data_IF_189650199218
#
_entry.id   IF_189650199218
#
_cell.length_a   1.000
_cell.length_b   1.000
_cell.length_c   1.000
_cell.angle_alpha   90.00
_cell.angle_beta   90.00
_cell.angle_gamma   90.00
#
_symmetry.space_group_name_H-M   'P 1'
#
loop_
_entity.id
_entity.type
_entity.pdbx_description
1 polymer ?
#
# COMPACT_ATOMS: atom_id res chain seq x y z
N UNK A 1 14.94 -7.01 -32.56
CA UNK A 1 13.93 -7.71 -33.45
C UNK A 1 12.85 -8.57 -32.24
N UNK A 2 13.32 -8.85 -30.51
CA UNK A 2 12.72 -9.06 -29.62
C UNK A 2 12.00 -8.07 -29.19
N UNK A 3 12.60 -6.92 -28.92
CA UNK A 3 11.78 -5.74 -27.84
C UNK A 3 10.68 -5.23 -28.78
N UNK A 4 10.50 -4.91 -30.72
CA UNK A 4 10.00 -4.20 -30.92
C UNK A 4 8.45 -5.49 -30.84
N UNK A 5 8.37 -6.52 -30.85
CA UNK A 5 7.30 -7.55 -31.01
C UNK A 5 6.66 -7.45 -29.94
N UNK A 6 7.42 -7.44 -28.76
CA UNK A 6 7.30 -7.25 -27.01
C UNK A 6 6.21 -5.95 -26.66
N UNK A 7 7.02 -4.90 -27.76
CA UNK A 7 6.58 -3.48 -27.09
C UNK A 7 5.21 -3.19 -28.19
N UNK A 8 5.21 -4.00 -29.25
CA UNK A 8 3.54 -3.78 -29.93
C UNK A 8 2.66 -5.07 -29.15
N UNK A 9 3.07 -6.42 -28.78
CA UNK A 9 2.19 -6.98 -27.64
C UNK A 9 2.14 -6.26 -26.53
N UNK A 10 2.34 -5.71 -25.94
CA UNK A 10 2.37 -4.75 -24.79
C UNK A 10 1.55 -3.39 -24.77
N UNK A 11 1.61 -2.92 -26.16
CA UNK A 11 0.56 -1.52 -26.55
C UNK A 11 -0.96 -2.80 -26.78
N UNK A 12 -0.99 -3.47 -27.52
CA UNK A 12 -2.38 -4.20 -27.66
C UNK A 12 -2.85 -4.45 -26.73
N UNK A 13 -2.35 -5.19 -25.42
CA UNK A 13 -2.63 -5.42 -24.17
C UNK A 13 -3.17 -4.62 -23.63
N UNK A 14 -2.61 -3.22 -23.26
CA UNK A 14 -2.97 -1.73 -22.73
C UNK A 14 -4.17 -1.63 -23.54
N UNK A 15 -4.50 -1.47 -24.65
CA UNK A 15 -5.55 -1.24 -25.95
C UNK A 15 -7.12 -1.34 -24.99
N UNK A 16 -7.32 -2.30 -24.54
CA UNK A 16 -8.75 -2.86 -23.79
C UNK A 16 -8.86 -1.72 -22.78
N UNK A 17 -7.52 -1.69 -21.77
CA UNK A 17 -7.56 -1.16 -20.48
C UNK A 17 -7.87 0.64 -21.00
N UNK A 18 -7.32 0.97 -21.88
CA UNK A 18 -7.50 2.45 -22.33
C UNK A 18 -9.09 2.69 -22.62
N UNK A 19 -9.56 1.54 -23.30
CA UNK A 19 -11.09 1.70 -23.82
C UNK A 19 -11.84 1.57 -22.52
N UNK A 20 -11.38 0.28 -21.52
CA UNK A 20 -12.66 0.81 -20.44
C UNK A 20 -12.48 2.34 -19.20
N UNK A 21 -10.99 2.36 -19.51
CA UNK A 21 -11.06 3.99 -18.70
C UNK A 21 -11.80 5.11 -19.45
N UNK A 22 -12.07 4.77 -20.81
CA UNK A 22 -13.31 5.92 -21.79
C UNK A 22 -14.53 5.65 -21.32
N UNK A 23 -15.05 4.61 -20.77
CA UNK A 23 -16.17 4.49 -20.76
C UNK A 23 -16.81 4.72 -18.78
N UNK A 24 -15.01 4.59 -18.27
CA UNK A 24 -15.40 5.08 -16.88
C UNK A 24 -15.61 6.56 -16.69
N UNK A 25 -14.97 7.11 -17.50
CA UNK A 25 -15.39 8.88 -17.62
C UNK A 25 -17.01 9.00 -17.43
N UNK A 26 -17.53 7.95 -18.40
CA UNK A 26 -18.60 8.46 -18.36
C UNK A 26 -19.81 8.31 -16.96
N UNK A 27 -19.11 7.70 -16.12
CA UNK A 27 -19.72 7.38 -15.20
C UNK A 27 -19.17 8.52 -13.83
N UNK A 28 -18.12 9.46 -14.19
CA UNK A 28 -17.78 10.17 -13.18
C UNK A 28 -18.88 11.36 -13.34
N UNK A 29 -19.31 11.62 -12.32
CA UNK A 29 -19.89 12.97 -11.66
C UNK A 29 -18.94 14.60 -12.05
N UNK A 30 -19.82 15.43 -13.12
CA UNK A 30 -18.90 16.76 -13.25
C UNK A 30 -18.92 17.30 -11.74
N UNK A 31 -19.36 17.25 -11.26
CA UNK A 31 -19.57 18.67 -10.02
C UNK A 31 -19.23 17.05 -8.48
N UNK A 32 -17.86 16.58 -8.96
CA UNK A 32 -17.56 15.21 -7.76
C UNK A 32 -15.61 15.53 -8.37
N UNK A 33 -14.86 16.59 -7.61
CA UNK A 33 -13.44 16.73 -8.27
C UNK A 33 -12.66 15.33 -7.60
N UNK A 34 -12.22 14.94 -8.85
CA UNK A 34 -11.01 14.21 -8.90
C UNK A 34 -9.83 14.68 -7.75
N UNK A 35 -9.40 13.63 -6.85
CA UNK A 35 -8.33 13.99 -6.07
C UNK A 35 -7.12 14.19 -7.25
N UNK A 36 -6.45 15.32 -6.04
CA UNK A 36 -4.87 15.48 -7.19
C UNK A 36 -4.23 15.33 -6.58
N UNK A 37 -4.10 15.19 -5.14
CA UNK A 37 -2.96 14.79 -3.99
C UNK A 37 -2.59 13.45 -3.97
N UNK A 38 -3.72 12.13 -3.66
CA UNK A 38 -3.46 10.71 -3.33
C UNK A 38 -4.58 10.38 -4.76
N UNK A 39 -4.14 9.18 -5.36
CA UNK A 39 -4.40 8.57 -6.72
C UNK A 39 -3.71 6.95 -6.54
N UNK A 40 -4.36 6.03 -6.78
CA UNK A 40 -3.58 4.41 -7.32
C UNK A 40 -1.93 5.01 -7.67
N UNK A 41 -2.22 5.96 -8.72
CA UNK A 41 -0.71 6.42 -9.55
C UNK A 41 -0.02 7.39 -8.73
N UNK A 42 -0.56 8.07 -7.68
CA UNK A 42 0.41 9.56 -7.47
C UNK A 42 0.72 8.74 -5.44
N UNK A 43 0.07 8.40 -5.09
CA UNK A 43 -0.26 7.87 -3.34
C UNK A 43 1.42 7.82 -3.19
N UNK A 44 1.91 6.76 -3.59
CA UNK A 44 3.60 6.66 -3.61
C UNK A 44 4.84 7.87 -3.29
N UNK A 45 4.14 9.34 -4.80
CA UNK A 45 5.19 10.11 -4.44
C UNK A 45 4.46 11.04 -3.81
N UNK A 46 3.59 10.97 -3.12
CA UNK A 46 2.88 12.16 -2.30
C UNK A 46 3.71 11.71 -1.04
N UNK A 47 3.46 10.34 -0.72
CA UNK A 47 4.17 9.80 0.50
C UNK A 47 5.55 10.13 0.67
N UNK A 48 6.22 10.13 -0.14
CA UNK A 48 7.60 10.11 -0.28
C UNK A 48 7.81 11.83 -0.16
N UNK A 49 7.17 12.63 -0.81
CA UNK A 49 7.50 14.00 -0.87
C UNK A 49 6.99 14.52 0.66
N UNK A 50 6.31 13.84 1.66
CA UNK A 50 5.33 14.45 2.84
C UNK A 50 6.75 13.40 4.28
N UNK A 51 6.84 12.75 3.27
CA UNK A 51 7.75 11.52 4.57
C UNK A 51 9.30 11.45 4.23
N UNK A 52 9.69 11.61 3.54
CA UNK A 52 11.32 11.57 3.15
C UNK A 52 12.16 12.79 3.86
N UNK A 53 12.14 12.94 5.23
CA UNK A 53 12.88 14.17 5.56
C UNK A 53 13.21 14.18 7.74
N UNK A 54 14.45 14.51 7.50
CA UNK A 54 15.27 13.87 8.86
C UNK A 54 14.36 13.99 10.07
N UNK A 55 14.96 13.35 11.05
CA UNK A 55 14.13 12.68 12.04
C UNK A 55 12.72 12.31 12.14
N UNK A 56 12.31 11.87 11.09
CA UNK A 56 10.93 11.57 10.71
C UNK A 56 10.68 9.88 10.44
N UNK A 57 9.62 9.26 11.78
CA UNK A 57 9.87 7.77 11.09
C UNK A 57 8.72 7.37 10.86
N UNK A 58 9.14 5.94 9.66
CA UNK A 58 8.13 5.71 9.12
C UNK A 58 7.89 3.93 9.14
N UNK A 59 6.67 3.47 9.54
CA UNK A 59 6.72 2.72 9.43
C UNK A 59 5.77 1.34 8.24
N UNK A 60 6.20 0.83 7.29
CA UNK A 60 5.19 0.01 6.24
C UNK A 60 5.01 -1.08 6.64
N UNK A 61 3.82 -1.78 6.73
CA UNK A 61 2.92 -2.63 6.80
C UNK A 61 2.27 -3.70 6.22
N UNK A 62 3.21 -4.51 5.86
CA UNK A 62 3.18 -5.48 4.98
C UNK A 62 4.76 -5.49 3.66
N UNK A 63 6.00 -5.17 4.63
CA UNK A 63 6.42 -5.14 3.27
C UNK A 63 7.45 -6.11 3.08
N UNK A 64 6.89 -6.99 2.83
CA UNK A 64 7.72 -8.20 2.17
C UNK A 64 7.94 -8.38 0.65
N UNK A 65 8.87 -8.34 0.24
CA UNK A 65 8.99 -8.18 -1.29
C UNK A 65 8.30 -9.24 -1.64
N UNK A 66 7.50 -9.39 -2.74
CA UNK A 66 6.49 -10.60 -3.21
C UNK A 66 6.73 -10.52 -4.70
N UNK A 67 6.12 -9.46 -5.15
CA UNK A 67 5.97 -9.19 -6.57
C UNK A 67 7.08 -8.63 -7.46
N UNK A 68 7.80 -8.37 -6.32
CA UNK A 68 9.49 -7.88 -6.69
C UNK A 68 10.09 -6.77 -5.70
N UNK A 69 10.94 -6.42 -6.19
CA UNK A 69 11.94 -5.55 -4.67
C UNK A 69 11.36 -4.08 -4.53
N UNK A 70 11.20 -4.09 -3.57
CA UNK A 70 10.95 -2.43 -3.18
C UNK A 70 11.93 -1.43 -3.09
N UNK A 71 11.18 -0.77 -3.14
CA UNK A 71 12.46 0.82 -3.57
C UNK A 71 11.62 1.70 -2.00
N UNK A 72 10.92 1.34 -1.35
CA UNK A 72 10.61 2.24 -0.16
C UNK A 72 11.87 3.09 0.59
N UNK A 73 12.89 2.23 1.51
CA UNK A 73 13.89 1.70 1.67
C UNK A 73 14.64 3.04 0.75
N UNK A 74 15.53 3.06 -0.35
CA UNK A 74 16.09 3.85 -1.05
C UNK A 74 14.98 5.36 -1.33
N UNK A 75 13.93 5.38 -1.13
CA UNK A 75 13.04 6.77 -1.20
C UNK A 75 12.42 7.27 0.01
N UNK A 76 12.77 6.62 0.95
CA UNK A 76 13.19 7.12 2.31
C UNK A 76 14.43 7.79 2.71
N UNK A 77 15.44 8.09 2.12
CA UNK A 77 17.09 7.56 2.24
C UNK A 77 16.82 8.93 3.66
N UNK A 78 16.12 9.70 3.76
CA UNK A 78 16.63 10.92 4.98
C UNK A 78 16.04 11.06 5.91
N UNK A 79 14.92 9.38 5.92
CA UNK A 79 13.82 9.17 7.12
C UNK A 79 14.33 7.54 7.78
N UNK A 80 13.84 7.66 8.98
CA UNK A 80 13.90 6.41 9.77
C UNK A 80 12.40 5.51 9.27
N UNK A 81 12.95 4.43 8.14
CA UNK A 81 12.37 3.40 7.80
C UNK A 81 12.51 1.93 8.20
N UNK A 82 11.03 1.79 8.56
CA UNK A 82 11.09 0.47 9.26
C UNK A 82 9.60 -0.47 8.82
N UNK A 83 10.12 -1.66 8.19
CA UNK A 83 9.41 -2.44 7.69
C UNK A 83 8.72 -3.85 8.45
N UNK A 84 7.62 -3.96 8.49
CA UNK A 84 6.73 -5.10 9.17
C UNK A 84 5.93 -5.94 8.60
N UNK A 85 6.34 -7.11 8.99
CA UNK A 85 5.56 -8.24 8.03
C UNK A 85 5.13 -9.44 9.09
N UNK A 86 4.25 -10.48 8.52
CA UNK A 86 4.31 -11.40 9.13
C UNK A 86 5.14 -12.28 8.85
N UNK A 87 5.86 -12.80 7.65
CA UNK A 87 7.19 -13.53 7.09
C UNK A 87 8.50 -12.36 7.06
N UNK A 88 9.45 -13.12 7.34
CA UNK A 88 10.97 -12.48 7.28
C UNK A 88 11.16 -12.52 5.61
N UNK A 89 11.82 -11.54 5.72
CA UNK A 89 12.22 -11.22 4.39
C UNK A 89 13.00 -9.75 4.01
N UNK A 90 13.75 -9.46 2.68
CA UNK A 90 15.01 -8.77 2.30
C UNK A 90 14.31 -7.35 2.94
N UNK A 91 12.88 -6.46 2.91
CA UNK A 91 12.52 -5.73 3.41
C UNK A 91 11.91 -5.45 4.47
N UNK A 92 12.21 -6.36 5.85
CA UNK A 92 11.45 -6.71 6.91
C UNK A 92 12.66 -6.45 8.01
N UNK A 93 12.29 -5.36 8.89
CA UNK A 93 13.07 -5.59 9.85
C UNK A 93 12.26 -5.87 11.49
N UNK A 94 11.01 -6.26 11.47
CA UNK A 94 10.06 -6.92 12.74
C UNK A 94 9.32 -7.62 11.98
N UNK A 95 9.43 -9.00 12.28
CA UNK A 95 8.24 -9.87 11.94
C UNK A 95 7.83 -10.22 13.12
N UNK A 96 5.93 -10.20 12.70
CA UNK A 96 4.93 -10.02 13.61
C UNK A 96 3.62 -10.31 13.31
N UNK A 97 2.76 -10.26 13.97
CA UNK A 97 1.43 -10.18 13.54
C UNK A 97 0.71 -8.94 13.52
N UNK A 98 0.19 -8.21 12.67
CA UNK A 98 -0.47 -6.90 12.75
C UNK A 98 -1.20 -6.84 13.84
N UNK A 99 -2.52 -8.19 14.00
CA UNK A 99 -2.99 -7.76 15.43
C UNK A 99 -2.50 -7.41 16.52
N UNK A 100 -1.16 -7.52 16.83
CA UNK A 100 -0.61 -6.99 18.35
C UNK A 100 0.45 -6.22 17.69
N UNK A 101 0.09 -5.75 16.24
CA UNK A 101 1.09 -4.21 16.27
C UNK A 101 2.06 -3.66 17.19
N UNK A 102 1.37 -2.98 18.36
CA UNK A 102 2.22 -2.19 19.02
C UNK A 102 2.93 -2.91 19.96
N UNK A 103 2.70 -4.26 20.29
CA UNK A 103 3.29 -5.71 21.28
C UNK A 103 5.17 -4.90 20.57
N UNK A 104 4.99 -5.27 19.39
CA UNK A 104 6.83 -5.49 18.76
C UNK A 104 7.17 -4.22 19.06
N UNK A 105 6.98 -2.90 19.47
CA UNK A 105 7.92 -1.74 19.88
C UNK A 105 7.91 -1.46 21.31
N UNK A 106 8.59 -0.30 21.77
CA UNK A 106 9.16 0.04 22.64
C UNK A 106 7.66 0.89 23.06
N UNK A 107 6.99 0.93 24.30
CA UNK A 107 5.86 1.53 24.86
C UNK A 107 5.98 3.29 24.29
N UNK A 108 6.25 3.90 24.16
CA UNK A 108 7.03 5.26 23.73
C UNK A 108 7.28 5.47 22.60
N UNK A 109 7.53 4.72 21.28
CA UNK A 109 7.76 4.67 20.24
C UNK A 109 6.99 4.96 19.68
N UNK A 110 6.96 6.08 18.68
CA UNK A 110 5.73 6.20 17.97
C UNK A 110 6.36 6.96 16.33
N UNK A 111 5.53 6.61 15.52
CA UNK A 111 5.58 6.75 13.80
C UNK A 111 4.79 8.03 13.42
N UNK A 112 5.77 8.77 12.55
CA UNK A 112 5.17 10.46 11.95
C UNK A 112 3.90 9.78 10.92
N UNK A 113 4.73 8.66 9.85
CA UNK A 113 3.50 7.86 8.88
C UNK A 113 3.99 6.44 9.16
N UNK A 114 2.74 6.15 9.25
CA UNK A 114 2.25 4.41 8.77
C UNK A 114 1.29 4.14 7.74
N UNK A 115 1.87 2.96 6.75
CA UNK A 115 1.47 3.18 5.57
C UNK A 115 1.48 1.57 5.30
N UNK A 116 0.53 0.74 4.08
CA UNK A 116 -0.14 -0.47 3.82
C UNK A 116 0.20 -0.55 2.82
N UNK A 117 -0.14 -0.91 1.79
CA UNK A 117 -0.28 -1.09 0.37
C UNK A 117 -0.62 -2.74 0.00
N UNK A 118 -1.75 -2.97 -0.44
CA UNK A 118 -2.10 -4.21 -0.76
C UNK A 118 -2.46 -5.35 0.18
N UNK A 119 -2.50 -4.74 1.42
CA UNK A 119 -2.65 -5.98 3.19
C UNK A 119 -3.70 -5.68 3.33
N UNK A 120 -4.33 -4.58 3.53
CA UNK A 120 -4.75 -4.44 4.35
C UNK A 120 -6.52 -5.57 4.54
N UNK A 121 -6.91 -5.76 3.08
CA UNK A 121 -7.50 -7.32 2.46
C UNK A 121 -7.19 -8.27 3.27
N UNK A 122 -6.24 -8.32 3.83
CA UNK A 122 -5.75 -9.73 3.76
C UNK A 122 -5.49 -9.99 5.20
N UNK A 123 -5.97 -8.61 6.26
CA UNK A 123 -5.77 -9.02 7.60
C UNK A 123 -7.15 -9.66 8.15
N UNK A 124 -7.39 -10.82 9.08
CA UNK A 124 -9.04 -11.00 9.08
C UNK A 124 -9.66 -10.05 10.22
N UNK A 125 -8.69 -9.24 10.91
CA UNK A 125 -9.37 -8.37 11.67
C UNK A 125 -9.18 -6.71 11.70
N UNK A 126 -9.54 -6.59 10.40
CA UNK A 126 -8.44 -5.15 9.98
C UNK A 126 -8.89 -4.08 10.86
N UNK A 127 -10.19 -3.58 11.36
CA UNK A 127 -10.41 -2.65 13.07
C UNK A 127 -9.70 -3.00 13.88
N UNK A 128 -9.26 -4.01 14.43
CA UNK A 128 -8.41 -4.64 15.55
C UNK A 128 -6.84 -3.84 14.61
N UNK A 129 -5.71 -4.29 13.53
CA UNK A 129 -5.07 -3.44 13.19
C UNK A 129 -5.10 -1.98 13.26
N UNK A 130 -6.63 -1.65 12.83
CA UNK A 130 -6.67 -0.07 12.94
C UNK A 130 -6.38 0.60 14.09
N UNK A 131 -6.54 -0.02 15.04
CA UNK A 131 -7.05 0.08 16.61
C UNK A 131 -5.59 0.16 17.24
N UNK A 132 -4.09 -0.95 16.77
CA UNK A 132 -3.23 -1.04 16.86
C UNK A 132 -1.96 0.04 16.41
N UNK A 133 -2.45 0.56 14.85
CA UNK A 133 -1.88 1.71 14.22
C UNK A 133 -1.81 2.89 14.85
N UNK A 134 -3.42 3.46 15.50
CA UNK A 134 -3.60 4.43 16.14
C UNK A 134 -2.68 4.76 17.45
N UNK A 135 -2.50 3.37 18.22
CA UNK A 135 -1.26 3.63 19.27
C UNK A 135 -0.26 3.90 19.19
N UNK A 136 0.61 3.60 17.59
CA UNK A 136 1.92 3.58 17.37
C UNK A 136 1.85 5.27 16.81
N UNK A 137 0.92 5.62 16.19
CA UNK A 137 0.82 6.86 15.53
C UNK A 137 1.42 8.40 16.30
N UNK A 138 2.06 9.12 16.12
CA UNK A 138 1.77 10.29 16.91
C UNK A 138 0.38 11.47 16.36
N UNK A 139 0.57 11.88 16.88
CA UNK A 139 -0.83 13.18 17.26
C UNK A 139 -0.39 13.85 15.93
N UNK A 140 -1.06 14.55 14.64
CA UNK A 140 -0.70 14.95 13.68
C UNK A 140 -0.09 14.28 12.86
N UNK A 141 0.09 12.22 13.02
CA UNK A 141 0.50 11.74 12.10
C UNK A 141 -0.25 11.18 10.73
N UNK A 142 -0.16 10.42 10.13
CA UNK A 142 -0.63 10.01 8.46
C UNK A 142 -0.43 8.69 9.05
N UNK A 143 -1.75 8.17 8.18
CA UNK A 143 -2.08 6.81 7.88
C UNK A 143 -2.38 6.74 6.38
N UNK A 144 -1.70 6.03 5.67
CA UNK A 144 -1.91 5.47 4.31
C UNK A 144 -2.12 4.27 4.39
N UNK A 145 -3.08 4.18 3.35
CA UNK A 145 -3.86 2.53 3.33
C UNK A 145 -4.67 2.93 1.99
N UNK A 146 -2.82 1.98 0.99
CA UNK A 146 -4.27 1.23 -0.24
C UNK A 146 -4.38 -0.14 -0.27
N UNK A 147 -5.62 -0.60 -0.81
CA UNK A 147 -5.97 -1.92 -0.54
C UNK A 147 -7.30 -2.10 -1.93
N UNK A 148 -6.91 -3.30 -2.16
CA UNK A 148 -7.88 -3.56 -3.39
C UNK A 148 -9.15 -3.35 -2.97
N UNK A 149 -10.10 -2.89 -3.75
CA UNK A 149 -11.47 -2.69 -3.67
C UNK A 149 -12.30 -3.79 -4.16
N UNK A 150 -11.83 -4.20 -5.09
CA UNK A 150 -12.43 -5.71 -5.72
C UNK A 150 -10.90 -5.90 -6.56
N UNK A 151 -10.67 -7.34 -6.55
CA UNK A 151 -9.69 -8.28 -7.32
C UNK A 151 -10.23 -9.73 -6.54
N UNK A 152 -9.20 -10.23 -7.72
CA UNK A 152 -9.27 -11.94 -8.19
C UNK A 152 -8.93 -12.39 -6.68
N UNK A 153 -9.51 -13.46 -6.50
CA UNK A 153 -9.03 -14.46 -5.17
C UNK A 153 -7.71 -14.57 -5.16
N UNK A 154 -6.46 -13.97 -4.60
CA UNK A 154 -4.65 -14.11 -4.40
C UNK A 154 -4.37 -14.49 -3.10
N UNK A 155 -3.50 -14.87 -3.10
CA UNK A 155 -2.72 -15.20 -1.77
C UNK A 155 -3.53 -16.50 -0.45
N UNK A 156 -4.45 -17.41 -0.86
CA UNK A 156 -4.94 -17.97 0.15
C UNK A 156 -4.18 -18.90 1.20
N UNK A 157 -4.88 -18.54 2.12
CA UNK A 157 -6.05 -18.65 2.46
C UNK A 157 -6.05 -17.64 2.82
N UNK A 158 -5.35 -16.91 3.39
CA UNK A 158 -5.43 -15.06 4.00
C UNK A 158 -6.02 -14.07 2.96
N UNK A 159 -6.80 -14.27 2.23
CA UNK A 159 -7.68 -13.10 1.75
C UNK A 159 -8.85 -13.21 1.97
N UNK A 160 -9.66 -12.51 3.21
CA UNK A 160 -10.74 -12.16 3.86
C UNK A 160 -11.81 -10.69 2.99
N UNK A 161 -11.28 -9.88 2.42
CA UNK A 161 -12.14 -9.05 1.93
C UNK A 161 -11.89 -8.98 0.26
N UNK A 162 -13.06 -9.14 -0.04
CA UNK A 162 -12.99 -8.74 -1.40
C UNK A 162 -14.30 -8.76 -2.50
N UNK A 163 -14.49 -7.65 -3.03
CA UNK A 163 -16.34 -7.08 -2.86
C UNK A 163 -16.83 -7.59 -4.07
N UNK A 164 -16.46 -8.31 -4.30
CA UNK A 164 -17.01 -9.18 -5.79
C UNK A 164 -16.65 -10.61 -5.26
N UNK A 165 -17.72 -11.11 -4.74
CA UNK A 165 -17.70 -12.78 -4.84
C UNK A 165 -19.63 -12.89 -5.69
N UNK A 166 -19.08 -12.88 -6.81
CA UNK A 166 -20.22 -13.18 -7.79
C UNK A 166 -19.80 -14.48 -8.24
N UNK A 167 -20.49 -15.54 -8.24
CA UNK A 167 -20.13 -16.99 -8.71
C UNK A 167 -20.39 -16.76 -10.29
#
# INVERSE_FOLDING_TARGET
MKSIVKDMLLACLKTPLIVETKFDKNFLKKDVPMSKLVSHQKWQKHLYEIGNKPEMKILEIGSREVTGRSSARSNFSDAKYVGFDYYPGNNVDVVGDAHKLASYFEPNEKFDIIYSSACFEHFAMPWIVSTEISKLLKVGGFVFVETHFSFSSHERPWHFFSSVTWP
#
